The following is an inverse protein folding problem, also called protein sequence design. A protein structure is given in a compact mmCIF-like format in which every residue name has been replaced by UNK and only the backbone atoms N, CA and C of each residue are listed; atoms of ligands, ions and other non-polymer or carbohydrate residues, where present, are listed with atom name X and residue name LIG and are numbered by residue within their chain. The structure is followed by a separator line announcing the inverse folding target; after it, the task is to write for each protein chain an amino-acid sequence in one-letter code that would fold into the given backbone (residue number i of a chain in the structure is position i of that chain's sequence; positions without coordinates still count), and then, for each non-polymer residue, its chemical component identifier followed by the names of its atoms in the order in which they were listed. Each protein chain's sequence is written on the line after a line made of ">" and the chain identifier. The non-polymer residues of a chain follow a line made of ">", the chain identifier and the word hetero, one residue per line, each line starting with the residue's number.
data_IF_187034244718
#
_entry.id   IF_187034244718
#
_cell.length_a   1.000
_cell.length_b   1.000
_cell.length_c   1.000
_cell.angle_alpha   90.00
_cell.angle_beta   90.00
_cell.angle_gamma   90.00
#
_symmetry.space_group_name_H-M   'P 1'
#
loop_
_entity.id
_entity.type
_entity.pdbx_description
1 polymer ?
#
# COMPACT_ATOMS: atom_id res chain seq x y z
N UNK A 1 28.35 0.18 -25.66
CA UNK A 1 28.93 -1.34 -24.76
C UNK A 1 29.42 -0.29 -23.45
N UNK A 2 30.78 0.08 -23.73
CA UNK A 2 30.98 0.66 -22.06
C UNK A 2 29.65 1.56 -21.14
N UNK A 3 29.01 1.90 -21.66
CA UNK A 3 27.99 2.97 -20.70
C UNK A 3 27.06 1.91 -20.36
N UNK A 4 26.51 1.05 -21.09
CA UNK A 4 25.75 -0.30 -20.36
C UNK A 4 26.10 -0.90 -19.61
N UNK A 5 27.53 -1.41 -19.64
CA UNK A 5 28.22 -2.20 -18.43
C UNK A 5 28.42 -1.18 -17.23
N UNK A 6 28.72 -0.12 -17.40
CA UNK A 6 28.43 0.94 -15.71
C UNK A 6 26.88 0.86 -15.57
N UNK A 7 26.16 0.80 -16.30
CA UNK A 7 24.84 0.83 -16.06
C UNK A 7 24.39 -0.40 -15.35
N UNK A 8 25.32 -1.49 -15.48
CA UNK A 8 24.50 -2.85 -15.01
C UNK A 8 25.75 -2.98 -13.56
N UNK A 9 26.78 -2.20 -13.60
CA UNK A 9 27.34 -2.08 -12.31
C UNK A 9 26.67 -1.23 -11.50
N UNK A 10 26.48 0.13 -11.90
CA UNK A 10 25.72 0.83 -10.82
C UNK A 10 24.50 0.34 -10.37
N UNK A 11 23.74 -0.33 -11.29
CA UNK A 11 22.00 -0.86 -10.98
C UNK A 11 21.85 -2.25 -10.58
N UNK A 12 23.65 -2.83 -10.39
CA UNK A 12 23.43 -4.36 -9.76
C UNK A 12 22.52 -5.09 -10.45
N UNK A 13 22.26 -5.15 -12.05
CA UNK A 13 22.06 -5.88 -12.98
C UNK A 13 22.84 -6.60 -13.88
N UNK A 14 22.39 -8.06 -12.85
CA UNK A 14 23.41 -9.09 -13.55
C UNK A 14 22.89 -9.66 -14.91
N UNK A 15 21.26 -9.69 -15.04
CA UNK A 15 21.19 -10.41 -16.38
C UNK A 15 19.74 -8.89 -16.96
N UNK A 16 20.45 -8.36 -18.11
CA UNK A 16 19.38 -7.45 -18.90
C UNK A 16 17.68 -7.64 -18.87
N UNK A 17 16.65 -6.81 -17.93
CA UNK A 17 15.59 -7.71 -18.38
C UNK A 17 15.31 -8.11 -19.60
N UNK A 18 14.51 -8.68 -19.96
CA UNK A 18 13.98 -8.93 -21.57
C UNK A 18 13.35 -7.60 -22.04
N UNK A 19 13.49 -7.40 -23.28
CA UNK A 19 13.29 -6.05 -24.07
C UNK A 19 11.82 -6.24 -23.98
N UNK A 20 11.32 -6.48 -23.10
CA UNK A 20 9.98 -6.68 -22.91
C UNK A 20 9.02 -5.27 -22.57
N UNK A 21 8.25 -4.65 -23.19
CA UNK A 21 8.07 -3.10 -22.52
C UNK A 21 7.10 -3.72 -21.20
N UNK A 22 6.88 -3.23 -20.06
CA UNK A 22 6.11 -3.97 -19.12
C UNK A 22 4.56 -3.38 -19.82
N UNK A 23 3.36 -4.62 -19.50
CA UNK A 23 3.10 -4.46 -19.97
C UNK A 23 1.40 -3.51 -19.29
N UNK A 24 1.87 -3.24 -17.78
CA UNK A 24 1.31 -2.62 -16.90
C UNK A 24 2.46 -1.17 -16.66
N UNK A 25 1.69 -0.35 -16.15
CA UNK A 25 2.59 1.14 -16.37
C UNK A 25 2.55 1.14 -14.91
N UNK A 26 3.61 1.74 -14.24
CA UNK A 26 3.68 2.12 -12.82
C UNK A 26 2.70 3.18 -12.39
N UNK A 27 2.11 2.56 -11.06
CA UNK A 27 1.62 3.70 -10.07
C UNK A 27 1.66 4.92 -9.93
N UNK A 28 0.79 5.59 -10.33
CA UNK A 28 1.17 7.03 -10.28
C UNK A 28 1.83 7.78 -9.17
N UNK A 29 1.15 7.30 -7.88
CA UNK A 29 2.49 7.49 -6.94
C UNK A 29 3.81 7.46 -6.74
N UNK A 30 4.27 6.39 -7.23
CA UNK A 30 5.62 6.22 -7.73
C UNK A 30 6.34 7.43 -8.61
N UNK A 31 5.32 7.45 -9.61
CA UNK A 31 6.02 8.23 -10.51
C UNK A 31 6.18 10.00 -10.05
N UNK A 32 4.97 10.23 -9.42
CA UNK A 32 4.65 11.71 -8.52
C UNK A 32 6.11 11.62 -7.49
N UNK A 33 5.93 10.30 -6.84
CA UNK A 33 7.64 10.30 -5.78
C UNK A 33 8.54 10.30 -6.08
N UNK A 34 8.82 9.93 -7.36
CA UNK A 34 10.24 10.41 -8.53
C UNK A 34 10.54 11.48 -8.77
N UNK A 35 9.61 11.80 -9.35
CA UNK A 35 9.72 13.46 -10.41
C UNK A 35 9.51 14.48 -8.54
N UNK A 36 9.23 14.15 -7.56
CA UNK A 36 9.29 14.87 -6.38
C UNK A 36 10.50 14.97 -5.99
N UNK A 37 11.71 13.97 -5.55
CA UNK A 37 12.73 13.50 -5.45
C UNK A 37 14.14 13.64 -5.92
N UNK A 38 13.50 13.49 -7.64
CA UNK A 38 14.93 12.88 -8.52
C UNK A 38 15.02 14.19 -9.37
N UNK A 39 16.34 14.61 -9.72
CA UNK A 39 16.45 16.02 -10.62
C UNK A 39 16.26 15.46 -11.92
N UNK A 40 16.41 16.23 -13.00
CA UNK A 40 16.76 16.01 -14.55
C UNK A 40 17.60 14.96 -14.59
N UNK A 41 18.68 14.85 -14.16
CA UNK A 41 19.62 13.74 -14.11
C UNK A 41 19.04 12.73 -13.64
N UNK A 42 17.74 12.24 -13.01
CA UNK A 42 17.51 10.89 -11.83
C UNK A 42 18.41 10.73 -10.86
N UNK A 43 18.51 11.87 -10.34
CA UNK A 43 19.77 12.22 -8.89
C UNK A 43 18.56 12.77 -7.91
N UNK A 44 18.95 12.29 -7.05
CA UNK A 44 18.47 12.34 -5.40
C UNK A 44 18.07 13.88 -5.18
N UNK A 45 17.57 14.78 -5.27
CA UNK A 45 18.02 16.27 -4.81
C UNK A 45 18.11 16.36 -3.50
N UNK A 46 17.92 15.85 -2.48
CA UNK A 46 17.74 16.26 -1.15
C UNK A 46 17.65 14.95 -0.45
N UNK A 47 19.14 14.64 0.47
CA UNK A 47 19.49 13.61 1.13
C UNK A 47 18.64 14.06 2.38
N UNK A 48 17.82 12.56 2.79
CA UNK A 48 16.89 12.53 3.70
C UNK A 48 15.38 13.31 3.56
N UNK A 49 14.96 13.63 2.18
CA UNK A 49 13.62 13.94 1.81
C UNK A 49 12.93 12.30 2.31
N UNK A 50 13.62 11.46 1.82
CA UNK A 50 12.54 9.66 1.80
C UNK A 50 13.57 8.86 3.06
N UNK A 51 12.83 7.77 3.99
CA UNK A 51 13.41 7.42 5.00
C UNK A 51 13.91 6.11 4.51
N UNK A 52 14.78 5.83 3.73
CA UNK A 52 15.27 4.78 2.95
C UNK A 52 16.08 4.96 1.78
N UNK A 53 17.00 4.08 1.21
CA UNK A 53 17.49 4.38 -0.48
C UNK A 53 16.77 3.67 -1.71
N UNK A 54 15.81 2.78 -1.08
CA UNK A 54 15.17 2.32 -2.13
C UNK A 54 13.16 2.44 -1.71
N UNK A 55 12.69 2.67 -2.22
CA UNK A 55 11.21 2.25 -2.36
C UNK A 55 10.48 1.56 -3.26
N UNK A 56 9.38 0.78 -2.84
CA UNK A 56 8.83 -0.61 -3.46
C UNK A 56 7.34 -0.29 -3.32
N UNK A 57 6.58 -0.36 -4.17
CA UNK A 57 5.34 -0.56 -4.10
C UNK A 57 4.59 -1.61 -4.48
N UNK A 58 3.61 -2.30 -3.86
CA UNK A 58 2.88 -3.41 -3.91
C UNK A 58 1.70 -3.34 -4.56
N UNK A 59 1.02 -3.90 -5.25
CA UNK A 59 -0.20 -3.78 -5.51
C UNK A 59 -1.33 -5.50 -5.03
N UNK A 60 -2.02 -4.68 -4.43
CA UNK A 60 -3.40 -5.69 -4.13
C UNK A 60 -3.70 -6.79 -4.53
N UNK A 61 -3.59 -7.83 -4.60
CA UNK A 61 -4.25 -9.11 -5.23
C UNK A 61 -5.65 -9.42 -4.80
N UNK A 62 -6.50 -9.47 -3.75
CA UNK A 62 -7.46 -9.28 -4.10
C UNK A 62 -8.90 -9.05 -4.42
N UNK A 63 -9.17 -9.21 -5.55
CA UNK A 63 -10.36 -8.54 -6.19
C UNK A 63 -11.50 -9.04 -5.26
N UNK A 64 -12.23 -10.30 -5.30
CA UNK A 64 -13.35 -10.29 -4.72
C UNK A 64 -13.72 -9.91 -3.45
N UNK A 65 -13.26 -9.27 -2.50
CA UNK A 65 -13.33 -9.44 -1.33
C UNK A 65 -12.95 -7.71 -1.06
N UNK A 66 -13.97 -6.72 -0.96
CA UNK A 66 -13.81 -5.43 -0.86
C UNK A 66 -12.91 -5.13 0.44
N UNK A 67 -12.86 -5.43 1.93
CA UNK A 67 -12.42 -5.19 2.41
C UNK A 67 -10.75 -5.77 3.33
N UNK A 68 -10.75 -7.05 2.13
CA UNK A 68 -9.26 -7.38 2.66
C UNK A 68 -8.49 -7.20 1.45
N UNK A 69 -7.22 -6.93 2.10
CA UNK A 69 -6.37 -6.32 1.12
C UNK A 69 -5.40 -7.35 1.27
N UNK A 70 -4.65 -8.01 0.07
CA UNK A 70 -3.11 -8.89 0.35
C UNK A 70 -2.28 -8.40 -0.63
N UNK A 71 -1.12 -8.32 -0.20
CA UNK A 71 0.27 -7.77 -1.13
C UNK A 71 1.23 -8.93 -1.03
N UNK A 72 1.67 -9.38 -1.93
CA UNK A 72 3.00 -10.00 -1.87
C UNK A 72 4.35 -9.48 -1.99
N UNK A 73 5.01 -9.48 -0.54
CA UNK A 73 5.87 -8.75 -0.26
C UNK A 73 7.30 -9.15 -0.82
N UNK A 74 6.97 -10.65 -1.47
CA UNK A 74 8.54 -11.84 -1.94
C UNK A 74 9.37 -11.45 -2.38
N UNK A 75 8.97 -10.18 -3.56
CA UNK A 75 10.10 -9.32 -4.06
C UNK A 75 11.13 -8.55 -3.35
N UNK A 76 10.70 -8.52 -2.09
CA UNK A 76 12.19 -7.71 -1.00
C UNK A 76 12.85 -8.43 -0.98
N UNK A 77 14.46 -7.97 -1.26
CA UNK A 77 15.67 -8.31 -1.22
C UNK A 77 16.32 -8.91 0.15
N UNK A 78 17.04 -10.11 -0.03
CA UNK A 78 17.35 -10.71 1.93
C UNK A 78 18.40 -9.51 1.98
N UNK A 79 18.03 -9.30 3.26
CA UNK A 79 18.71 -8.68 4.55
C UNK A 79 18.55 -7.36 3.97
N UNK A 80 17.69 -6.61 3.05
CA UNK A 80 17.46 -5.20 3.42
C UNK A 80 16.98 -4.82 4.73
N UNK A 81 17.00 -3.94 5.04
CA UNK A 81 16.54 -3.26 6.47
C UNK A 81 15.41 -2.43 5.92
N UNK A 82 13.99 -3.00 6.62
CA UNK A 82 12.61 -1.79 6.51
C UNK A 82 12.85 -1.40 7.42
N UNK A 83 12.06 0.37 7.06
CA UNK A 83 12.61 1.18 7.65
C UNK A 83 10.99 1.61 7.80
N UNK A 84 10.11 1.79 7.24
CA UNK A 84 9.12 2.38 7.20
C UNK A 84 7.60 1.29 6.10
N UNK A 85 6.97 1.36 6.14
CA UNK A 85 5.54 0.72 5.56
C UNK A 85 4.62 1.70 5.46
N UNK A 86 3.69 1.68 4.52
CA UNK A 86 2.90 2.67 4.56
C UNK A 86 1.51 1.88 3.58
N UNK A 87 0.53 1.55 4.10
CA UNK A 87 -0.90 0.98 3.68
C UNK A 87 -1.79 2.47 2.98
N UNK A 88 -1.86 2.43 1.57
CA UNK A 88 -2.21 3.61 1.10
C UNK A 88 -3.64 2.74 0.47
N UNK A 89 -4.14 3.48 0.67
CA UNK A 89 -5.80 2.99 -0.08
C UNK A 89 -6.74 4.17 -0.54
N UNK A 90 -7.32 4.47 -1.67
CA UNK A 90 -8.23 5.35 -2.06
C UNK A 90 -9.61 5.24 -1.55
N UNK A 91 -10.11 6.02 -0.67
CA UNK A 91 -11.57 6.53 -0.03
C UNK A 91 -12.55 6.99 -1.75
N UNK A 92 -13.35 5.77 -2.08
CA UNK A 92 -14.47 6.38 -3.04
C UNK A 92 -15.89 7.13 -2.32
N UNK A 93 -15.83 8.27 -2.99
CA UNK A 93 -16.85 9.03 -2.70
C UNK A 93 -18.54 8.12 -2.72
N UNK A 94 -19.19 8.46 -2.19
CA UNK A 94 -20.32 7.68 -2.01
C UNK A 94 -21.49 8.24 -2.71
N UNK A 95 -22.21 7.67 -3.80
CA UNK A 95 -22.71 7.73 -5.01
C UNK A 95 -24.43 7.58 -4.15
N UNK A 96 -24.98 8.33 -3.22
CA UNK A 96 -26.21 8.64 -3.26
C UNK A 96 -26.59 7.54 -1.81
N UNK A 97 -26.59 8.70 -0.47
CA UNK A 97 -27.36 7.94 0.51
C UNK A 97 -29.12 8.59 0.30
N UNK A 98 -29.59 7.90 -0.81
CA UNK A 98 -31.33 8.36 -0.53
C UNK A 98 -31.87 8.14 0.55
N UNK A 99 -32.53 9.41 1.11
CA UNK A 99 -33.82 8.95 2.07
C UNK A 99 -34.04 9.05 3.63
N UNK A 100 -33.27 9.41 4.49
CA UNK A 100 -33.08 9.85 5.61
C UNK A 100 -32.28 10.74 6.77
N UNK A 101 -33.18 11.65 6.96
CA UNK A 101 -32.78 12.72 7.81
C UNK A 101 -31.80 12.64 9.01
N UNK A 102 -31.28 11.61 8.82
CA UNK A 102 -29.72 11.29 10.13
C UNK A 102 -28.94 11.84 9.60
N UNK A 103 -28.28 12.81 9.03
CA UNK A 103 -27.41 13.32 8.88
C UNK A 103 -25.77 12.20 9.42
N UNK A 104 -25.29 11.32 8.65
CA UNK A 104 -23.76 10.78 8.86
C UNK A 104 -23.03 11.74 8.22
N UNK A 105 -21.98 11.91 9.64
CA UNK A 105 -20.87 13.12 8.81
C UNK A 105 -19.24 12.51 8.74
N UNK A 106 -19.76 11.31 9.89
CA UNK A 106 -18.12 10.56 10.10
C UNK A 106 -18.33 9.08 9.85
N UNK A 107 -17.44 8.12 9.67
CA UNK A 107 -17.45 6.89 10.03
C UNK A 107 -15.96 6.68 10.39
N UNK A 108 -15.97 6.00 11.78
CA UNK A 108 -14.82 4.84 11.91
C UNK A 108 -14.26 3.82 11.30
N UNK A 109 -13.06 4.09 10.99
CA UNK A 109 -12.45 2.94 10.15
C UNK A 109 -11.24 2.39 10.63
N UNK A 110 -11.14 1.35 10.72
CA UNK A 110 -10.31 0.20 11.63
C UNK A 110 -9.89 -0.49 10.42
N UNK A 111 -8.56 -0.21 10.92
CA UNK A 111 -7.67 -1.36 9.96
C UNK A 111 -6.87 -2.69 10.45
N UNK A 112 -6.96 -3.83 10.17
CA UNK A 112 -6.66 -5.17 10.90
C UNK A 112 -5.22 -5.83 10.19
N UNK A 113 -4.68 -6.21 11.03
CA UNK A 113 -3.77 -7.63 10.54
C UNK A 113 -4.69 -8.78 10.58
N UNK A 114 -4.68 -9.50 9.36
CA UNK A 114 -5.39 -11.48 9.42
C UNK A 114 -4.06 -11.69 10.20
N UNK A 115 -4.45 -12.73 10.93
CA UNK A 115 -3.71 -13.97 11.52
C UNK A 115 -4.02 -15.25 10.85
N UNK A 116 -2.85 -16.01 11.02
CA UNK A 116 -3.54 -17.49 10.53
C UNK A 116 -4.78 -17.53 11.46
N UNK A 117 -5.89 -18.54 11.35
CA UNK A 117 -6.77 -19.28 11.51
C UNK A 117 -7.04 -20.53 11.10
N UNK A 118 -6.76 -21.61 11.76
CA UNK A 118 -6.87 -23.10 11.70
C UNK A 118 -8.28 -23.13 11.85
N UNK A 119 -9.27 -24.29 12.31
CA UNK A 119 -10.10 -24.05 12.65
C UNK A 119 -11.32 -23.25 13.42
N UNK A 120 -10.57 -22.11 13.68
CA UNK A 120 -10.97 -20.99 14.57
C UNK A 120 -11.58 -19.95 13.67
N UNK A 121 -12.16 -18.97 14.03
CA UNK A 121 -13.05 -18.27 13.54
C UNK A 121 -11.96 -17.12 13.56
N UNK A 122 -11.58 -16.55 12.12
CA UNK A 122 -10.44 -15.38 11.43
C UNK A 122 -10.14 -14.42 12.65
N UNK A 123 -8.73 -14.93 13.05
CA UNK A 123 -8.07 -13.89 14.56
C UNK A 123 -7.85 -12.61 13.61
N UNK A 124 -7.97 -12.05 13.92
CA UNK A 124 -7.30 -10.24 13.86
C UNK A 124 -6.92 -9.53 14.98
N UNK A 125 -5.89 -8.47 14.64
CA UNK A 125 -5.19 -7.58 15.51
C UNK A 125 -5.44 -6.44 15.18
N UNK A 126 -5.69 -5.48 15.64
CA UNK A 126 -6.37 -3.83 15.69
C UNK A 126 -4.81 -3.54 14.94
N UNK A 127 -4.30 -2.76 14.01
CA UNK A 127 -3.08 -1.96 14.01
C UNK A 127 -3.16 -0.14 14.41
N UNK A 128 -4.91 0.06 13.03
CA UNK A 128 -5.00 1.61 13.79
C UNK A 128 -6.77 2.02 13.61
N UNK A 129 -7.36 2.39 14.55
CA UNK A 129 -8.32 3.14 14.49
C UNK A 129 -8.85 4.74 14.27
N UNK A 130 -9.55 5.62 13.43
CA UNK A 130 -9.49 6.50 13.30
C UNK A 130 -11.48 6.81 12.54
N UNK A 131 -11.33 8.38 12.57
CA UNK A 131 -12.74 8.95 11.91
C UNK A 131 -12.29 9.26 10.58
N UNK A 132 -13.14 9.32 9.60
CA UNK A 132 -13.26 9.31 8.13
C UNK A 132 -14.52 10.39 7.98
N UNK A 133 -14.62 11.52 7.70
CA UNK A 133 -15.72 11.93 7.25
C UNK A 133 -16.04 11.30 6.16
N UNK A 134 -17.51 11.26 5.60
CA UNK A 134 -18.18 10.48 4.58
C UNK A 134 -18.26 11.64 3.62
N UNK A 135 -18.17 12.56 3.50
CA UNK A 135 -17.84 13.67 2.01
C UNK A 135 -16.92 13.44 1.37
N UNK A 136 -15.97 13.28 2.29
CA UNK A 136 -14.61 13.70 0.92
C UNK A 136 -14.02 11.94 0.66
N UNK A 137 -13.41 12.22 -0.65
CA UNK A 137 -13.20 11.31 -1.46
C UNK A 137 -11.34 11.35 -1.50
N UNK A 138 -10.63 10.81 -1.46
CA UNK A 138 -9.12 10.35 -1.40
C UNK A 138 -8.33 9.35 -0.74
N UNK A 139 -6.78 9.98 -1.01
CA UNK A 139 -6.29 8.73 -0.31
C UNK A 139 -6.22 8.70 0.96
N UNK A 140 -6.33 7.71 1.74
CA UNK A 140 -5.84 7.28 3.14
C UNK A 140 -4.65 6.72 3.53
N UNK A 141 -3.96 7.07 4.06
CA UNK A 141 -2.74 6.79 4.35
C UNK A 141 -2.64 5.88 5.91
N UNK A 142 -2.17 4.59 5.99
CA UNK A 142 -1.85 4.17 7.86
C UNK A 142 -0.87 3.74 7.43
N UNK A 143 0.08 3.93 8.68
CA UNK A 143 0.98 3.20 9.13
C UNK A 143 1.37 1.92 9.30
N UNK A 144 1.72 1.34 8.76
CA UNK A 144 1.90 -0.94 9.11
C UNK A 144 3.19 -0.98 8.98
N UNK A 145 4.12 -0.31 9.51
CA UNK A 145 5.35 -0.55 9.76
C UNK A 145 5.55 -1.84 10.48
N UNK A 146 4.86 -1.83 11.57
CA UNK A 146 5.31 -2.90 12.81
C UNK A 146 4.88 -4.61 12.23
N UNK A 147 3.04 -4.44 11.82
CA UNK A 147 2.98 -5.54 11.01
C UNK A 147 3.41 -5.99 9.93
N UNK A 148 3.95 -5.44 8.75
CA UNK A 148 4.92 -5.61 7.88
C UNK A 148 6.15 -6.03 8.05
N UNK A 149 6.56 -5.74 9.40
CA UNK A 149 8.13 -5.92 9.80
C UNK A 149 8.13 -7.96 10.20
N UNK A 150 7.17 -7.85 10.83
CA UNK A 150 6.59 -9.62 11.17
C UNK A 150 6.84 -9.95 9.64
N UNK A 151 5.92 -9.84 8.88
CA UNK A 151 6.19 -10.60 7.08
C UNK A 151 7.07 -10.42 6.96
N UNK A 152 7.82 -9.55 6.73
CA UNK A 152 9.37 -9.09 5.84
C UNK A 152 10.11 -10.53 7.31
N UNK A 153 10.42 -10.68 8.34
CA UNK A 153 10.59 -11.95 9.09
C UNK A 153 10.74 -13.41 8.56
N UNK A 154 9.33 -13.11 8.41
CA UNK A 154 8.87 -14.28 8.63
C UNK A 154 7.20 -14.26 7.01
N UNK A 155 7.89 -14.52 5.71
CA UNK A 155 6.11 -14.67 5.12
C UNK A 155 5.42 -15.62 5.38
N UNK A 156 5.29 -16.24 5.73
CA UNK A 156 3.99 -16.79 6.36
C UNK A 156 2.77 -16.71 7.14
N UNK A 157 3.47 -15.54 7.78
CA UNK A 157 2.76 -14.57 8.64
C UNK A 157 1.77 -13.56 7.94
N UNK A 158 2.35 -13.74 6.65
CA UNK A 158 1.49 -12.05 5.72
C UNK A 158 0.07 -13.07 5.11
N UNK A 159 -0.89 -12.49 5.93
CA UNK A 159 -2.54 -12.86 5.67
C UNK A 159 -3.32 -11.68 4.78
N UNK A 160 -2.68 -10.51 4.78
CA UNK A 160 -3.47 -9.18 4.63
C UNK A 160 -4.07 -8.43 5.49
N UNK A 161 -4.31 -7.39 5.58
CA UNK A 161 -5.49 -6.81 6.07
C UNK A 161 -6.64 -6.67 5.72
N UNK A 162 -7.31 -6.42 6.99
CA UNK A 162 -8.97 -6.00 6.89
C UNK A 162 -9.21 -4.76 7.33
N UNK A 163 -9.90 -3.85 6.51
CA UNK A 163 -10.33 -2.54 6.73
C UNK A 163 -11.66 -2.99 7.01
N UNK A 164 -12.05 -2.38 7.94
CA UNK A 164 -13.68 -2.02 8.27
C UNK A 164 -14.21 -0.78 8.82
N UNK A 165 -15.40 -0.46 8.19
CA UNK A 165 -16.22 0.78 8.08
C UNK A 165 -17.52 0.73 9.42
N UNK A 166 -17.63 1.44 10.83
CA UNK A 166 -18.57 1.83 10.77
C UNK A 166 -18.90 2.76 11.39
N UNK A 167 -20.25 2.51 11.59
CA UNK A 167 -20.81 3.96 12.65
C UNK A 167 -21.88 3.62 13.49
N UNK A 168 -21.34 3.91 14.91
CA UNK A 168 -22.32 4.50 15.80
C UNK A 168 -24.08 5.24 15.54
N UNK A 169 -25.04 5.00 15.47
CA UNK A 169 -26.48 5.64 15.64
C UNK A 169 -27.29 5.24 16.37
N UNK A 170 -28.09 6.06 17.14
CA UNK A 170 -29.33 5.60 17.85
C UNK A 170 -28.98 4.36 18.24
N UNK A 171 -27.83 3.23 18.81
CA UNK A 171 -27.34 1.96 19.27
C UNK A 171 -27.59 1.06 18.19
N UNK A 172 -27.53 1.44 16.68
CA UNK A 172 -27.18 0.80 15.67
C UNK A 172 -26.03 1.16 15.29
N UNK A 173 -25.27 -0.23 14.99
CA UNK A 173 -24.04 -0.24 14.43
C UNK A 173 -24.00 -0.60 13.05
N UNK A 174 -23.81 0.24 12.38
CA UNK A 174 -23.83 0.01 10.67
C UNK A 174 -22.40 -0.08 9.85
N UNK A 175 -22.22 -1.34 8.94
CA UNK A 175 -21.10 -1.31 9.02
C UNK A 175 -20.74 -1.28 7.38
N UNK A 176 -19.69 -0.81 6.76
CA UNK A 176 -19.23 -0.87 5.00
C UNK A 176 -20.16 0.29 4.56
N UNK A 177 -19.97 1.63 5.54
CA UNK A 177 -20.49 2.77 4.67
C UNK A 177 -19.58 3.40 3.91
N UNK A 178 -18.28 2.74 3.77
CA UNK A 178 -17.17 3.57 2.71
C UNK A 178 -16.88 2.11 1.86
N UNK A 179 -16.47 2.19 0.44
CA UNK A 179 -15.74 1.59 -0.42
C UNK A 179 -14.48 1.71 -0.62
N UNK A 180 -13.55 1.40 -0.55
CA UNK A 180 -12.54 1.57 -0.71
C UNK A 180 -12.00 1.27 -2.93
N UNK A 181 -11.32 1.45 -3.33
CA UNK A 181 -10.96 1.56 -4.59
C UNK A 181 -9.65 -0.13 -4.52
N UNK A 182 -10.74 -0.66 -5.15
CA UNK A 182 -9.67 -2.29 -5.75
C UNK A 182 -8.95 -2.81 -6.85
N UNK A 183 -8.23 -3.53 -7.26
CA UNK A 183 -7.58 -3.36 -8.11
C UNK A 183 -8.56 -3.73 -8.98
N UNK A 184 -9.51 -4.24 -9.06
CA UNK A 184 -10.74 -4.71 -9.95
C UNK A 184 -11.05 -3.48 -11.43
N UNK A 185 -10.58 -3.93 -13.07
CA UNK A 185 -11.03 -3.86 -13.65
C UNK A 185 -9.87 -1.93 -14.22
N UNK A 186 -9.30 -2.11 -15.63
CA UNK A 186 -9.17 -1.07 -16.36
C UNK A 186 -9.03 0.87 -15.99
N UNK A 187 -10.56 0.72 -15.47
CA UNK A 187 -10.99 1.89 -15.41
C UNK A 187 -10.17 2.96 -14.00
N UNK A 188 -9.73 2.26 -12.77
CA UNK A 188 -9.29 2.58 -11.50
C UNK A 188 -7.99 2.43 -11.64
N UNK A 189 -6.89 2.08 -12.42
CA UNK A 189 -5.43 1.67 -12.02
C UNK A 189 -5.14 2.25 -11.32
N UNK A 190 -4.99 3.52 -11.31
CA UNK A 190 -4.26 4.78 -10.76
C UNK A 190 -5.12 5.11 -8.91
N UNK A 191 -5.71 4.48 -8.47
CA UNK A 191 -6.20 4.85 -7.28
C UNK A 191 -6.18 3.05 -6.73
N UNK A 192 -5.78 2.08 -7.52
CA UNK A 192 -5.52 0.68 -6.76
C UNK A 192 -5.27 0.73 -5.04
N UNK A 193 -5.39 0.21 -4.39
CA UNK A 193 -4.78 -0.09 -3.14
C UNK A 193 -3.36 -0.37 -3.18
N UNK A 194 -2.22 0.36 -2.61
CA UNK A 194 -0.79 0.33 -2.39
C UNK A 194 -0.21 0.24 -1.15
N UNK A 195 0.93 -1.18 -1.01
CA UNK A 195 1.48 -1.32 0.07
C UNK A 195 2.68 -0.75 -0.56
N UNK A 196 3.15 0.46 0.13
CA UNK A 196 4.53 1.22 -0.21
C UNK A 196 5.61 0.76 1.21
N UNK A 197 7.14 0.42 0.77
CA UNK A 197 7.91 -0.13 1.55
C UNK A 197 8.86 0.94 1.07
N UNK A 198 9.54 1.09 2.36
CA UNK A 198 10.80 1.97 2.48
C UNK A 198 11.86 0.94 3.29
N UNK A 199 13.06 0.90 2.57
CA UNK A 199 14.16 0.25 3.15
C UNK A 199 15.22 0.97 2.71
N UNK A 200 16.80 0.84 3.92
CA UNK A 200 17.86 0.66 3.10
C UNK A 200 18.42 -0.53 3.06
N UNK A 201 19.13 -0.52 1.59
CA UNK A 201 19.77 -1.63 0.58
C UNK A 201 21.37 -1.82 1.76
N UNK A 202 21.42 -3.03 1.53
CA UNK A 202 22.63 -3.75 2.26
C UNK A 202 24.01 -3.16 1.71
N UNK A 203 23.84 -2.54 0.66
CA UNK A 203 25.15 -2.13 -0.45
C UNK A 203 25.98 -1.68 0.21
N UNK A 204 27.06 -2.13 0.24
CA UNK A 204 28.34 -1.36 1.72
C UNK A 204 28.84 -0.20 0.65
N UNK A 205 28.44 0.86 1.00
CA UNK A 205 28.54 2.24 0.38
C UNK A 205 30.43 1.91 0.63
N UNK A 206 30.88 1.76 -0.75
CA UNK A 206 32.69 1.98 -1.08
C UNK A 206 32.84 2.96 -1.54
#
# INVERSE_FOLDING_TARGET
>A
AAALQRLREVFDIEELPPDVLPRKKPPQFMVDLFNKVADVNGITRAPGLLQGDVVRSFEDRVHADQHHFYFDISAMEKGEQMLKAELRVFKLKMTHVSGRSDVKHFCRVEVYELLESGNEPQKKHLIASRLLSLYTEGWEVFNVTQTVSKWVGNSSSNHGFLITTTHVFNNRIEHNLVKFAKSQGTLQESRNALLVLFTNSKKRRS
#
